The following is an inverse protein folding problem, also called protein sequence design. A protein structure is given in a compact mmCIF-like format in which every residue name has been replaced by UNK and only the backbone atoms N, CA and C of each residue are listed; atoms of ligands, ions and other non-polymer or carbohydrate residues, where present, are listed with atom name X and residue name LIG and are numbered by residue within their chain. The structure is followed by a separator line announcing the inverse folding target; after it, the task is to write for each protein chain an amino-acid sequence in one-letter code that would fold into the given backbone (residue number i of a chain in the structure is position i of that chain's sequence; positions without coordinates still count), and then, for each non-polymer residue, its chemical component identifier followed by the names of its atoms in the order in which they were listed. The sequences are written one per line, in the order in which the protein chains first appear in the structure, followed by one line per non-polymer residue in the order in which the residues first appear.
data_IF_309558911737
#
_entry.id   IF_309558911737
#
_cell.length_a   1.000
_cell.length_b   1.000
_cell.length_c   1.000
_cell.angle_alpha   90.00
_cell.angle_beta   90.00
_cell.angle_gamma   90.00
#
_symmetry.space_group_name_H-M   'P 1'
#
loop_
_entity.id
_entity.type
_entity.pdbx_description
1 polymer ?
#
# COMPACT_ATOMS: atom_id res chain seq x y z
N UNK A 1 18.31 13.31 5.16
CA UNK A 1 17.44 12.28 6.27
C UNK A 1 18.34 11.29 6.53
N UNK A 2 18.60 10.84 7.50
CA UNK A 2 19.48 9.37 7.37
C UNK A 2 19.74 8.05 6.68
N UNK A 3 20.40 7.04 5.93
CA UNK A 3 20.38 6.18 5.14
C UNK A 3 19.21 4.90 6.20
N UNK A 4 19.36 4.95 7.52
CA UNK A 4 18.65 4.16 8.44
C UNK A 4 17.18 4.89 8.82
N UNK A 5 17.22 6.36 8.89
CA UNK A 5 15.59 6.56 8.46
C UNK A 5 14.75 6.73 7.25
N UNK A 6 15.45 6.84 6.13
CA UNK A 6 14.92 6.50 4.62
C UNK A 6 14.98 5.00 4.98
N UNK A 7 15.19 4.30 5.39
CA UNK A 7 14.78 2.58 5.04
C UNK A 7 13.88 2.38 6.26
N UNK A 8 13.72 3.18 7.06
CA UNK A 8 12.59 2.72 8.05
C UNK A 8 11.41 3.42 7.21
N UNK A 9 11.47 4.59 6.77
CA UNK A 9 10.24 5.08 6.07
C UNK A 9 9.84 4.13 4.97
N UNK A 10 10.95 4.08 4.47
CA UNK A 10 10.76 2.66 3.17
C UNK A 10 9.96 1.69 3.42
N UNK A 11 10.34 0.96 4.70
CA UNK A 11 9.45 -0.24 5.52
C UNK A 11 7.84 0.35 5.84
N UNK A 12 8.04 1.43 6.54
CA UNK A 12 6.16 2.12 6.94
C UNK A 12 5.64 2.28 5.37
N UNK A 13 5.60 2.35 4.36
CA UNK A 13 5.65 2.84 3.44
C UNK A 13 5.09 1.61 2.67
N UNK A 14 5.86 0.81 2.72
CA UNK A 14 5.71 -0.87 2.00
C UNK A 14 4.33 -1.08 3.23
N UNK A 15 4.43 -1.46 4.35
CA UNK A 15 3.65 -1.62 5.16
C UNK A 15 2.12 -1.03 5.10
N UNK A 16 2.37 0.04 5.21
CA UNK A 16 0.76 1.06 4.60
C UNK A 16 0.01 0.85 3.43
N UNK A 17 0.91 0.16 2.11
CA UNK A 17 0.46 -0.03 0.85
C UNK A 17 -0.29 -1.42 0.91
N UNK A 18 0.95 -2.12 2.04
CA UNK A 18 0.29 -3.53 2.14
C UNK A 18 -0.79 -4.08 2.83
N UNK A 19 -0.88 -3.28 4.05
CA UNK A 19 -2.29 -2.84 4.69
C UNK A 19 -3.87 -2.02 4.12
N UNK A 20 -3.57 -0.83 3.00
CA UNK A 20 -4.67 -0.26 2.27
C UNK A 20 -4.81 -1.26 1.02
N UNK A 21 -3.98 -2.09 0.52
CA UNK A 21 -4.37 -3.11 -1.17
C UNK A 21 -5.31 -4.30 0.00
N UNK A 22 -4.94 -4.74 1.04
CA UNK A 22 -5.72 -5.79 1.72
C UNK A 22 -7.13 -5.64 2.14
N UNK A 23 -7.00 -3.90 2.50
CA UNK A 23 -8.62 -3.25 2.85
C UNK A 23 -8.88 -3.19 1.29
N UNK A 24 -8.73 -2.83 0.55
CA UNK A 24 -9.31 -2.36 -0.99
C UNK A 24 -9.59 -3.82 -1.47
N UNK A 25 -8.53 -4.50 -1.48
CA UNK A 25 -9.26 -6.00 -1.57
C UNK A 25 -10.67 -6.38 -0.75
N UNK A 26 -10.65 -6.29 0.43
CA UNK A 26 -11.88 -6.79 1.34
C UNK A 26 -12.87 -6.13 0.71
N UNK A 27 -13.33 -4.84 0.31
CA UNK A 27 -14.08 -4.01 -0.10
C UNK A 27 -14.70 -4.64 -1.24
N UNK A 28 -13.67 -4.53 -2.15
CA UNK A 28 -13.83 -5.55 -3.40
C UNK A 28 -14.86 -7.12 -3.26
N UNK A 29 -14.26 -7.84 -2.53
CA UNK A 29 -14.57 -9.19 -2.33
C UNK A 29 -15.97 -8.82 -1.84
N UNK A 30 -16.07 -7.83 -0.69
CA UNK A 30 -18.21 -7.68 -0.29
C UNK A 30 -18.57 -7.30 -1.43
N UNK A 31 -18.38 -6.47 -2.36
CA UNK A 31 -19.00 -6.08 -3.38
C UNK A 31 -19.47 -7.26 -4.61
N UNK A 32 -18.75 -8.49 -4.81
CA UNK A 32 -19.38 -9.71 -5.29
C UNK A 32 -19.39 -10.29 -4.56
N UNK A 33 -19.83 -10.86 -3.55
CA UNK A 33 -20.54 -11.65 -2.57
C UNK A 33 -22.14 -11.41 -2.56
N UNK A 34 -23.12 -12.26 -3.40
CA UNK A 34 -24.07 -12.13 -3.55
C UNK A 34 -24.74 -12.00 -2.19
N UNK A 35 -25.98 -11.15 -2.38
CA UNK A 35 -26.99 -10.99 -0.74
C UNK A 35 -28.31 -10.61 -1.40
N UNK A 36 -28.88 -11.04 -0.65
CA UNK A 36 -30.91 -10.63 -0.97
C UNK A 36 -30.78 -9.18 -0.77
N UNK A 37 -30.05 -8.16 0.13
CA UNK A 37 -30.50 -7.27 0.62
C UNK A 37 -29.45 -5.88 0.01
N UNK A 38 -28.57 -6.73 -1.25
CA UNK A 38 -27.70 -5.44 -1.30
C UNK A 38 -28.80 -4.39 -2.12
N UNK A 39 -28.59 -3.00 -1.46
CA UNK A 39 -28.87 -1.73 -2.04
C UNK A 39 -27.86 -1.56 -2.96
N UNK A 40 -28.22 -1.02 -4.55
CA UNK A 40 -27.11 -0.45 -5.35
C UNK A 40 -25.90 0.84 -4.70
N UNK A 41 -26.71 1.98 -3.78
CA UNK A 41 -25.76 2.53 -2.86
C UNK A 41 -25.13 2.11 -2.44
N UNK A 42 -24.89 0.60 -1.76
CA UNK A 42 -24.11 0.23 -1.06
C UNK A 42 -23.02 -0.65 -1.70
N UNK A 43 -23.41 -0.96 -3.02
CA UNK A 43 -22.19 -1.53 -4.23
C UNK A 43 -21.21 -0.35 -4.36
N UNK A 44 -22.11 0.66 -4.73
CA UNK A 44 -21.30 2.02 -5.26
C UNK A 44 -20.16 2.32 -4.24
N UNK A 45 -20.56 2.84 -3.11
CA UNK A 45 -19.48 3.10 -1.70
C UNK A 45 -18.49 2.14 -1.91
N UNK A 46 -19.27 0.77 -1.73
CA UNK A 46 -17.99 -0.53 -1.42
C UNK A 46 -16.93 -0.33 -2.83
N UNK A 47 -17.15 -0.38 -4.06
CA UNK A 47 -16.52 0.31 -4.73
C UNK A 47 -15.74 1.04 -5.29
N UNK A 48 -16.17 2.67 -4.59
CA UNK A 48 -15.63 3.84 -4.54
C UNK A 48 -14.24 3.62 -3.52
N UNK A 49 -14.88 2.96 -2.42
CA UNK A 49 -14.08 2.45 -1.01
C UNK A 49 -12.70 2.17 -1.81
N UNK A 50 -12.82 0.74 -2.31
CA UNK A 50 -11.93 -0.13 -2.86
C UNK A 50 -11.29 0.41 -3.50
N UNK A 51 -11.26 1.08 -4.81
CA UNK A 51 -10.66 2.07 -5.67
C UNK A 51 -9.75 2.86 -5.03
N UNK A 52 -10.37 3.59 -4.15
CA UNK A 52 -9.66 4.52 -3.23
C UNK A 52 -8.52 4.15 -2.29
N UNK A 53 -8.87 2.59 -1.88
CA UNK A 53 -7.61 2.10 -1.07
C UNK A 53 -6.91 1.87 -1.84
N UNK A 54 -7.39 0.96 -3.42
CA UNK A 54 -6.26 0.26 -4.38
C UNK A 54 -5.07 1.14 -4.57
N UNK A 55 -5.97 2.57 -5.18
CA UNK A 55 -5.37 3.60 -5.70
C UNK A 55 -4.06 4.39 -4.52
N UNK A 56 -4.80 4.64 -3.16
CA UNK A 56 -3.72 4.67 -2.03
C UNK A 56 -2.70 3.90 -1.70
N UNK A 57 -2.95 2.93 -1.97
CA UNK A 57 -1.62 1.42 -1.75
C UNK A 57 -0.46 1.71 -2.71
N UNK A 58 -1.44 1.59 -4.00
CA UNK A 58 -0.25 2.25 -5.08
C UNK A 58 0.75 3.28 -5.00
N UNK A 59 0.21 4.03 -4.17
CA UNK A 59 0.60 5.61 -4.20
C UNK A 59 1.85 5.08 -3.13
N UNK A 60 1.11 4.23 -2.40
CA UNK A 60 2.41 4.50 -1.14
C UNK A 60 3.75 3.28 -1.42
N UNK A 61 3.32 2.32 -2.52
CA UNK A 61 4.10 1.63 -2.72
C UNK A 61 5.38 2.23 -4.34
N UNK A 62 4.74 3.27 -4.51
CA UNK A 62 5.62 3.88 -5.44
C UNK A 62 6.73 5.05 -4.95
N UNK A 63 6.35 5.26 -3.76
CA UNK A 63 6.88 6.38 -2.54
C UNK A 63 8.09 5.15 -1.63
N UNK A 64 7.59 3.91 -1.42
CA UNK A 64 8.37 3.19 -0.86
C UNK A 64 9.50 2.44 -1.93
N UNK A 65 9.56 2.54 -3.19
CA UNK A 65 10.15 2.25 -4.60
C UNK A 65 11.03 3.46 -4.54
N UNK A 66 10.64 4.64 -4.74
CA UNK A 66 11.41 5.73 -4.75
C UNK A 66 12.65 5.76 -3.74
N UNK A 67 12.23 5.50 -1.91
CA UNK A 67 13.47 5.49 -0.98
C UNK A 67 13.84 4.09 -1.31
N UNK A 68 13.51 3.16 -1.87
CA UNK A 68 14.48 2.15 -1.85
C UNK A 68 15.62 2.49 -2.96
N UNK A 69 15.39 3.35 -4.16
CA UNK A 69 15.97 3.71 -4.97
C UNK A 69 17.40 4.51 -4.92
N UNK A 70 16.82 5.72 -3.76
CA UNK A 70 17.90 6.40 -2.87
C UNK A 70 18.73 5.59 -1.75
N UNK A 71 18.59 4.40 -1.51
CA UNK A 71 19.33 3.91 -0.15
C UNK A 71 19.93 2.84 -1.26
N UNK A 72 20.17 2.68 -2.34
CA UNK A 72 20.49 1.62 -3.54
C UNK A 72 21.92 3.14 -3.88
N UNK A 73 21.85 4.18 -3.79
CA UNK A 73 22.84 5.17 -4.35
C UNK A 73 23.59 5.26 -2.86
N UNK A 74 23.57 4.69 -1.90
CA UNK A 74 24.67 4.87 -0.85
C UNK A 74 24.83 3.70 -0.07
N UNK A 75 26.51 3.84 0.21
CA UNK A 75 27.23 2.17 0.84
C UNK A 75 26.49 1.44 2.35
N UNK A 76 26.00 2.83 3.02
CA UNK A 76 25.44 2.59 4.02
C UNK A 76 23.94 1.97 3.99
N UNK A 77 23.46 2.61 2.65
CA UNK A 77 21.80 2.06 2.04
C UNK A 77 21.78 0.66 1.41
N UNK A 78 23.11 -0.12 0.92
CA UNK A 78 23.22 -1.12 0.37
C UNK A 78 22.99 -1.84 1.57
N UNK A 79 23.89 -2.31 2.58
CA UNK A 79 24.43 -2.45 4.12
C UNK A 79 23.16 -2.72 4.53
N UNK A 80 21.93 -1.88 4.79
CA UNK A 80 20.91 -2.12 5.29
C UNK A 80 19.36 -2.83 4.33
N UNK A 81 19.79 -2.50 3.20
CA UNK A 81 18.89 -3.60 2.14
C UNK A 81 19.40 -5.37 2.25
N UNK A 82 20.60 -5.36 2.75
CA UNK A 82 21.40 -7.03 2.39
C UNK A 82 20.88 -7.11 3.71
N UNK A 83 20.62 -6.36 4.95
CA UNK A 83 20.46 -7.54 6.13
C UNK A 83 19.18 -7.98 6.66
N UNK A 84 18.04 -7.72 5.21
CA UNK A 84 16.99 -8.65 5.58
C UNK A 84 16.63 -9.78 4.62
#
# INVERSE_FOLDING_TARGET
MDAKQLYNKMVDFKQYGTVLLAVGVFFYLGTIIPSETKVMTDIYIATGASVGFLAGSVSFFSIAKKFRSQLIETEEGQELLMKK
#
